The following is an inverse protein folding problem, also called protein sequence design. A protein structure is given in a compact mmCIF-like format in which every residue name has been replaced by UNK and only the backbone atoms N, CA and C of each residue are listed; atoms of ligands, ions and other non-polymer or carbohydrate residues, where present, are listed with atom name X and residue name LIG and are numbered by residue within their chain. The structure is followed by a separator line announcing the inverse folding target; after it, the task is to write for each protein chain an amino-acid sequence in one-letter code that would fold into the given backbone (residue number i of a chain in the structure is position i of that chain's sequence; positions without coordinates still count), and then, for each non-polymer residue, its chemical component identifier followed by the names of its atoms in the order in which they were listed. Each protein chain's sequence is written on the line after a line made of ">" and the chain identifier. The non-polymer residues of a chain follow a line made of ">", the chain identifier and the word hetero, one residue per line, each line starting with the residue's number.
data_IF_258550360949
#
_entry.id   IF_258550360949
#
_cell.length_a   1.000
_cell.length_b   1.000
_cell.length_c   1.000
_cell.angle_alpha   90.00
_cell.angle_beta   90.00
_cell.angle_gamma   90.00
#
_symmetry.space_group_name_H-M   'P 1'
#
loop_
_entity.id
_entity.type
_entity.pdbx_description
1 polymer ?
#
# COMPACT_ATOMS: atom_id res chain seq x y z
N UNK A 1 -9.40 -14.45 -3.62
CA UNK A 1 -8.17 -13.34 -3.62
C UNK A 1 -7.68 -13.08 -2.43
N UNK A 2 -6.78 -13.58 -2.28
CA UNK A 2 -5.43 -13.67 -1.26
C UNK A 2 -4.33 -12.34 -1.69
N UNK A 3 -4.57 -11.26 -1.28
CA UNK A 3 -2.85 -10.36 -1.76
C UNK A 3 -2.00 -10.27 -0.46
N UNK A 4 -1.01 -10.63 -0.92
CA UNK A 4 0.16 -10.35 -0.06
C UNK A 4 0.96 -9.13 -0.39
N UNK A 5 1.50 -7.83 0.67
CA UNK A 5 1.72 -6.83 0.26
C UNK A 5 3.60 -6.94 1.22
N UNK A 6 4.47 -6.36 0.91
CA UNK A 6 5.47 -6.27 1.16
C UNK A 6 6.14 -4.87 1.08
N UNK A 7 6.86 -4.26 2.03
CA UNK A 7 7.61 -2.67 1.86
C UNK A 7 9.28 -3.22 1.86
N UNK A 8 10.04 -2.60 1.03
CA UNK A 8 11.13 -2.08 1.23
C UNK A 8 11.72 -1.08 1.10
N UNK A 9 12.07 -0.61 2.00
CA UNK A 9 12.58 0.59 2.54
C UNK A 9 14.43 0.84 1.94
N UNK A 10 14.44 1.56 1.09
CA UNK A 10 15.53 2.24 0.64
C UNK A 10 16.20 3.24 1.13
N UNK A 11 17.13 2.91 2.57
CA UNK A 11 17.69 4.19 3.18
C UNK A 11 18.58 5.34 2.46
N UNK A 12 19.33 4.80 1.42
CA UNK A 12 20.03 5.93 0.27
C UNK A 12 19.25 6.77 -0.38
N UNK A 13 18.47 6.26 -0.47
CA UNK A 13 17.72 7.08 -1.55
C UNK A 13 16.48 7.95 -0.57
N UNK A 14 16.23 7.01 0.04
CA UNK A 14 14.72 7.48 1.13
C UNK A 14 13.33 7.37 0.54
N UNK A 15 13.67 6.06 -0.38
CA UNK A 15 12.58 5.58 -1.40
C UNK A 15 12.06 4.32 -0.56
N UNK A 16 10.55 3.98 -0.82
CA UNK A 16 10.04 2.56 -0.76
C UNK A 16 9.48 1.62 -1.72
N UNK A 17 10.06 0.72 -1.51
CA UNK A 17 9.33 0.03 -2.70
C UNK A 17 8.28 -0.84 -1.98
N UNK A 18 7.33 -1.28 -2.70
CA UNK A 18 6.07 -1.31 -2.99
C UNK A 18 5.49 -2.44 -3.22
N UNK A 19 5.45 -3.65 -2.93
CA UNK A 19 5.21 -5.24 -3.55
C UNK A 19 3.69 -5.55 -3.34
N UNK A 20 2.79 -6.10 -4.22
CA UNK A 20 1.83 -6.28 -4.19
C UNK A 20 2.02 -7.87 -4.93
N UNK A 21 1.55 -8.76 -4.42
CA UNK A 21 1.62 -10.49 -5.26
C UNK A 21 0.06 -11.16 -4.48
N UNK A 22 -0.45 -11.32 -6.14
CA UNK A 22 -1.84 -12.30 -6.22
C UNK A 22 -1.63 -13.86 -5.53
N UNK A 23 -1.60 -13.73 -4.28
CA UNK A 23 -0.93 -15.36 -3.96
C UNK A 23 -1.58 -16.35 -5.06
N UNK A 24 -2.78 -16.80 -5.60
CA UNK A 24 -3.41 -17.54 -6.48
C UNK A 24 -2.74 -17.70 -7.69
N UNK A 25 -2.35 -16.49 -8.17
CA UNK A 25 -2.22 -16.66 -9.47
C UNK A 25 -0.46 -16.44 -9.51
N UNK A 26 0.23 -15.89 -8.14
CA UNK A 26 1.80 -15.75 -8.13
C UNK A 26 2.13 -14.15 -9.18
N UNK A 27 1.15 -13.45 -9.37
CA UNK A 27 0.98 -11.69 -10.39
C UNK A 27 1.63 -10.83 -9.23
N UNK A 28 2.67 -10.33 -9.70
CA UNK A 28 2.70 -9.44 -8.75
C UNK A 28 3.19 -8.21 -9.18
N UNK A 29 2.61 -6.82 -8.97
CA UNK A 29 3.05 -5.54 -9.09
C UNK A 29 3.29 -4.81 -8.14
N UNK A 30 4.55 -4.06 -8.70
CA UNK A 30 5.45 -2.99 -8.02
C UNK A 30 5.76 -1.56 -8.25
N UNK A 31 5.94 -0.76 -7.53
CA UNK A 31 5.70 0.56 -7.03
C UNK A 31 6.67 1.15 -6.13
N UNK A 32 7.57 2.37 -6.74
CA UNK A 32 8.10 3.30 -6.00
C UNK A 32 8.37 4.60 -5.37
N UNK A 33 8.17 4.24 -4.30
CA UNK A 33 7.20 5.12 -3.38
C UNK A 33 8.28 6.46 -2.95
N UNK A 34 8.36 7.66 -3.02
CA UNK A 34 9.14 8.74 -2.49
C UNK A 34 8.59 8.86 -0.96
N UNK A 35 9.20 10.02 -0.13
CA UNK A 35 8.57 10.28 1.04
C UNK A 35 7.49 10.51 1.00
N UNK A 36 6.88 11.29 0.15
CA UNK A 36 5.44 12.13 -0.17
C UNK A 36 4.42 10.76 -0.16
N UNK A 37 4.37 10.33 -1.11
CA UNK A 37 3.26 9.09 -1.42
C UNK A 37 3.80 8.04 -0.35
N UNK A 38 4.90 7.62 0.12
CA UNK A 38 4.88 6.62 1.12
C UNK A 38 4.18 7.28 2.77
N UNK A 39 4.46 8.63 2.54
CA UNK A 39 3.29 8.86 4.05
C UNK A 39 1.91 9.13 4.01
N UNK A 40 1.47 9.21 2.14
CA UNK A 40 0.06 9.26 1.96
C UNK A 40 -0.31 7.75 2.21
N UNK A 41 0.39 6.98 1.89
CA UNK A 41 0.60 5.49 2.08
C UNK A 41 0.17 4.82 3.25
N UNK A 42 0.73 5.03 4.35
CA UNK A 42 0.83 5.51 5.91
C UNK A 42 -0.43 5.84 6.69
N UNK A 43 -0.99 6.89 5.96
CA UNK A 43 -1.87 7.67 6.68
C UNK A 43 -3.39 7.05 5.89
N UNK A 44 -3.48 6.37 4.56
CA UNK A 44 -4.50 5.62 3.76
C UNK A 44 -4.65 4.48 4.40
N UNK A 45 -3.62 3.94 5.11
CA UNK A 45 -3.38 2.53 5.53
C UNK A 45 -3.82 2.34 6.63
N UNK A 46 -3.89 3.39 7.70
CA UNK A 46 -4.36 4.18 8.97
C UNK A 46 -5.87 4.51 8.55
N UNK A 47 -6.08 5.16 8.33
CA UNK A 47 -7.71 5.69 8.38
C UNK A 47 -8.48 4.19 7.69
N UNK A 48 -7.83 2.92 6.79
CA UNK A 48 -8.62 1.57 6.71
C UNK A 48 -8.70 0.93 7.92
N UNK A 49 -7.31 0.97 8.73
CA UNK A 49 -7.63 0.58 10.01
C UNK A 49 -8.78 0.67 10.54
N UNK A 50 -8.89 2.02 10.90
CA UNK A 50 -9.85 2.15 11.69
C UNK A 50 -11.26 2.09 11.63
N UNK A 51 -11.58 1.68 9.82
CA UNK A 51 -12.84 1.65 9.66
C UNK A 51 -12.95 0.29 9.64
N UNK A 52 -11.94 -0.58 9.32
CA UNK A 52 -12.33 -1.68 9.29
C UNK A 52 -12.55 -2.50 11.01
N UNK A 53 -12.47 -1.37 12.25
CA UNK A 53 -12.53 -1.86 13.17
C UNK A 53 -14.18 -1.09 13.36
N UNK A 54 -14.61 -0.39 12.63
CA UNK A 54 -16.01 0.22 12.44
C UNK A 54 -17.12 -0.29 11.99
N UNK A 55 -17.07 -1.78 11.78
CA UNK A 55 -18.40 -2.52 10.82
C UNK A 55 -18.08 -2.78 9.65
N UNK A 56 -17.05 -2.12 8.89
CA UNK A 56 -17.27 -1.91 7.65
C UNK A 56 -16.37 -2.88 6.83
N UNK A 57 -17.64 -4.19 6.26
CA UNK A 57 -16.75 -5.40 5.58
C UNK A 57 -15.97 -5.04 4.70
N UNK A 58 -15.88 -4.01 3.48
CA UNK A 58 -14.65 -4.33 2.98
C UNK A 58 -13.84 -2.24 2.85
N UNK A 59 -12.55 -2.61 2.99
CA UNK A 59 -12.21 -1.40 3.09
C UNK A 59 -10.98 -1.16 2.07
N UNK A 60 -11.10 -0.43 0.90
CA UNK A 60 -10.47 -0.40 -0.15
C UNK A 60 -9.61 1.09 0.06
N UNK A 61 -8.12 0.85 -0.46
CA UNK A 61 -6.97 1.60 -0.38
C UNK A 61 -6.82 2.30 -1.80
N UNK A 62 -7.08 3.10 -2.31
CA UNK A 62 -6.88 3.75 -4.07
C UNK A 62 -5.41 4.36 -4.09
N UNK A 63 -4.52 3.33 -4.48
CA UNK A 63 -3.22 3.44 -4.91
C UNK A 63 -3.09 4.35 -5.68
N UNK A 64 -3.71 4.68 -7.03
CA UNK A 64 -3.60 5.46 -8.32
C UNK A 64 -3.75 7.23 -7.22
N UNK A 65 -4.70 7.13 -6.11
CA UNK A 65 -4.72 8.77 -5.75
C UNK A 65 -3.47 8.62 -4.79
N UNK A 66 -2.81 7.78 -4.22
CA UNK A 66 -1.53 7.79 -3.40
C UNK A 66 -0.68 8.25 -4.74
N UNK A 67 -0.05 7.96 -5.99
CA UNK A 67 0.75 7.89 -6.67
C UNK A 67 0.91 9.31 -7.68
N UNK A 68 -0.38 10.00 -7.11
CA UNK A 68 -0.69 11.33 -8.53
C UNK A 68 0.30 12.39 -7.51
N UNK A 69 0.34 12.49 -6.25
CA UNK A 69 1.14 13.41 -5.33
C UNK A 69 2.61 13.76 -5.52
#
# INVERSE_FOLDING_TARGET
>A
MQAKMWITPDSEFGLVSLMIEDTETGAVVGHVLGPKEFDALQQATREAADRAESTDDHVQINLAEILDH
#
